data_IF_449104184357
#
_entry.id   IF_449104184357
#
_cell.length_a   1.000
_cell.length_b   1.000
_cell.length_c   1.000
_cell.angle_alpha   90.00
_cell.angle_beta   90.00
_cell.angle_gamma   90.00
#
_symmetry.space_group_name_H-M   'P 1'
#
loop_
_entity.id
_entity.type
_entity.pdbx_description
1 polymer ?
#
# COMPACT_ATOMS: atom_id res chain seq x y z
N UNK A 1 34.03 3.29 -42.20
CA UNK A 1 33.09 4.25 -42.05
C UNK A 1 31.79 4.27 -40.52
N UNK A 2 31.46 4.20 -40.09
CA UNK A 2 30.97 3.56 -39.11
C UNK A 2 30.33 5.32 -38.45
N UNK A 3 28.58 5.24 -38.88
CA UNK A 3 27.72 6.44 -38.53
C UNK A 3 27.71 6.68 -37.22
N UNK A 4 27.80 7.79 -36.26
CA UNK A 4 28.36 8.42 -35.30
C UNK A 4 26.82 8.65 -34.57
N UNK A 5 26.00 8.29 -35.71
CA UNK A 5 24.30 8.80 -35.27
C UNK A 5 23.67 7.51 -34.44
N UNK A 6 24.09 6.17 -34.65
CA UNK A 6 23.41 5.48 -34.42
C UNK A 6 23.46 5.03 -32.68
N UNK A 7 23.82 5.84 -31.98
CA UNK A 7 24.48 5.27 -30.66
C UNK A 7 24.02 6.68 -29.38
N UNK A 8 22.97 6.75 -29.61
CA UNK A 8 22.41 7.85 -28.61
C UNK A 8 20.85 7.58 -28.40
N UNK A 9 20.43 6.46 -28.40
CA UNK A 9 19.25 6.01 -27.89
C UNK A 9 18.93 4.55 -26.93
N UNK A 10 20.46 4.68 -26.23
CA UNK A 10 20.98 3.50 -24.99
C UNK A 10 21.28 4.35 -23.86
N UNK A 11 20.46 4.59 -22.96
CA UNK A 11 20.54 5.30 -21.64
C UNK A 11 19.86 6.57 -21.49
N UNK A 12 18.15 6.20 -21.80
CA UNK A 12 17.69 7.26 -20.43
C UNK A 12 17.41 6.53 -19.46
N UNK A 13 17.86 5.94 -18.23
CA UNK A 13 17.67 5.87 -17.25
C UNK A 13 16.16 6.52 -17.07
N UNK A 14 15.46 5.22 -17.41
CA UNK A 14 14.03 5.32 -16.94
C UNK A 14 14.18 5.47 -15.32
N UNK A 15 14.09 6.69 -14.63
CA UNK A 15 14.47 6.99 -13.41
C UNK A 15 12.49 6.92 -12.78
N UNK A 16 12.37 5.72 -12.86
CA UNK A 16 11.03 5.61 -12.29
C UNK A 16 11.25 6.05 -10.88
N UNK A 17 10.50 7.10 -10.66
CA UNK A 17 9.81 7.93 -9.07
C UNK A 17 9.63 6.48 -9.09
N UNK A 18 10.36 5.71 -7.53
CA UNK A 18 9.63 4.62 -6.89
C UNK A 18 8.03 4.57 -6.12
N UNK A 19 7.30 4.38 -6.98
CA UNK A 19 6.01 4.46 -6.39
C UNK A 19 5.70 3.25 -5.64
N UNK A 20 5.12 3.10 -4.32
CA UNK A 20 4.65 2.24 -3.35
C UNK A 20 3.36 2.10 -3.86
N UNK A 21 2.85 0.97 -4.56
CA UNK A 21 1.52 0.30 -4.47
C UNK A 21 1.16 0.05 -3.06
N UNK A 22 0.02 0.26 -2.62
CA UNK A 22 -1.09 -0.84 -1.46
C UNK A 22 -1.16 -1.99 -1.83
N UNK A 23 0.32 -2.84 -1.05
CA UNK A 23 -0.09 -3.88 -1.08
C UNK A 23 -0.30 -4.57 0.11
N UNK A 24 -0.36 -4.13 1.27
CA UNK A 24 -0.73 -4.72 2.47
C UNK A 24 -1.83 -3.87 3.34
N UNK A 25 -2.32 -4.54 3.83
CA UNK A 25 -3.34 -3.81 4.80
C UNK A 25 -3.38 -3.17 5.93
N UNK A 26 -3.60 -2.45 6.86
CA UNK A 26 -3.28 -1.41 8.28
C UNK A 26 -2.67 -1.82 8.82
N UNK A 27 -3.04 -3.67 9.22
CA UNK A 27 -1.70 -4.15 9.90
C UNK A 27 -0.07 -4.75 9.76
N UNK A 28 -0.01 -4.43 8.18
CA UNK A 28 1.08 -4.93 7.49
C UNK A 28 0.72 -7.08 7.00
N UNK A 29 -0.80 -7.41 6.74
CA UNK A 29 -1.05 -8.22 6.63
C UNK A 29 -0.94 -7.97 4.56
N UNK A 30 -0.28 -9.20 3.82
CA UNK A 30 -0.35 -8.74 2.52
C UNK A 30 -1.73 -9.00 2.26
N UNK A 31 -2.22 -8.18 0.99
CA UNK A 31 -3.19 -8.26 0.00
C UNK A 31 -3.72 -9.28 -1.42
N UNK A 32 -4.40 -10.47 -0.61
CA UNK A 32 -4.52 -11.14 -1.87
C UNK A 32 -5.34 -11.06 -2.87
N UNK A 33 -5.27 -10.78 -3.99
CA UNK A 33 -5.88 -10.13 -4.98
C UNK A 33 -7.08 -11.49 -5.46
N UNK A 34 -8.27 -10.75 -5.72
CA UNK A 34 -9.28 -12.29 -5.85
C UNK A 34 -9.03 -12.65 -6.73
N UNK A 35 -8.42 -12.19 -8.04
CA UNK A 35 -8.58 -12.31 -9.76
C UNK A 35 -7.63 -13.90 -9.32
N UNK A 36 -6.66 -14.04 -8.45
CA UNK A 36 -6.06 -15.19 -8.20
C UNK A 36 -6.27 -16.25 -7.38
N UNK A 37 -7.63 -16.10 -7.09
CA UNK A 37 -8.26 -17.13 -5.92
C UNK A 37 -9.17 -18.06 -7.50
N UNK A 38 -8.60 -19.34 -6.89
CA UNK A 38 -9.34 -20.32 -8.09
C UNK A 38 -10.98 -21.01 -7.17
N UNK A 39 -11.39 -22.20 -8.05
CA UNK A 39 -12.59 -22.64 -8.42
C UNK A 39 -12.05 -23.48 -7.39
N UNK A 40 -12.80 -24.02 -6.34
CA UNK A 40 -12.24 -25.61 -5.74
C UNK A 40 -11.21 -25.23 -4.53
N UNK A 41 -11.63 -25.79 -3.32
CA UNK A 41 -10.68 -26.32 -2.24
C UNK A 41 -9.38 -27.02 -2.56
N UNK A 42 -9.67 -27.63 -3.78
CA UNK A 42 -8.31 -28.96 -3.98
C UNK A 42 -7.26 -27.64 -4.42
N UNK A 43 -7.60 -26.81 -4.90
CA UNK A 43 -6.41 -25.75 -5.35
C UNK A 43 -6.86 -24.21 -4.95
N UNK A 44 -6.72 -24.48 -3.43
CA UNK A 44 -6.83 -22.95 -2.81
C UNK A 44 -5.92 -22.51 -2.72
N UNK A 45 -5.82 -21.20 -2.58
CA UNK A 45 -4.82 -19.82 -2.65
C UNK A 45 -4.54 -19.64 -1.41
N UNK A 46 -3.94 -19.82 -0.69
CA UNK A 46 -3.77 -18.85 0.87
C UNK A 46 -5.05 -19.58 2.06
N UNK A 47 -5.37 -21.01 1.34
CA UNK A 47 -6.45 -21.35 2.35
C UNK A 47 -7.90 -20.76 1.65
N UNK A 48 -7.54 -20.08 0.74
CA UNK A 48 -8.97 -19.50 0.06
C UNK A 48 -9.53 -19.89 -0.97
N UNK A 49 -10.65 -20.13 -1.39
CA UNK A 49 -11.40 -20.82 -2.76
C UNK A 49 -12.05 -20.34 -3.17
N UNK A 50 -12.97 -20.30 -4.39
CA UNK A 50 -14.46 -19.74 -4.73
C UNK A 50 -15.03 -20.37 -4.94
N UNK A 51 -15.93 -21.22 -4.26
CA UNK A 51 -16.86 -22.08 -3.56
C UNK A 51 -18.81 -22.15 -4.04
N UNK A 52 -19.29 -22.80 -4.47
CA UNK A 52 -20.57 -21.96 -4.85
C UNK A 52 -20.52 -20.71 -5.00
N UNK A 53 -19.69 -20.21 -5.71
CA UNK A 53 -19.56 -18.96 -6.30
C UNK A 53 -19.57 -17.39 -4.91
N UNK A 54 -19.09 -18.07 -4.20
CA UNK A 54 -18.73 -17.66 -2.98
C UNK A 54 -17.06 -17.29 -2.74
N UNK A 55 -16.53 -16.25 -2.19
CA UNK A 55 -15.31 -16.46 -1.45
C UNK A 55 -15.44 -17.39 -0.39
N UNK A 56 -14.54 -18.46 -0.30
CA UNK A 56 -14.65 -19.27 1.16
C UNK A 56 -13.43 -19.87 1.69
N UNK A 57 -13.14 -19.86 2.83
CA UNK A 57 -12.04 -20.26 4.22
C UNK A 57 -12.34 -21.75 3.67
N UNK A 58 -11.36 -22.71 2.79
CA UNK A 58 -11.73 -24.10 3.09
C UNK A 58 -11.40 -24.61 4.15
N UNK A 59 -11.00 -24.82 5.11
CA UNK A 59 -10.97 -25.18 6.00
C UNK A 59 -12.22 -24.97 6.68
N UNK A 60 -13.16 -24.49 6.91
CA UNK A 60 -14.38 -23.84 7.68
C UNK A 60 -15.59 -24.24 6.66
N UNK A 61 -14.96 -24.13 5.21
CA UNK A 61 -16.64 -24.40 4.53
C UNK A 61 -16.60 -25.99 4.51
N UNK A 62 -15.30 -26.88 4.60
CA UNK A 62 -15.57 -28.37 4.41
C UNK A 62 -15.97 -28.68 5.52
N UNK A 63 -15.91 -28.25 7.08
CA UNK A 63 -16.39 -28.19 8.19
C UNK A 63 -17.62 -28.41 8.24
N UNK A 64 -17.94 -27.46 7.37
CA UNK A 64 -20.03 -27.09 7.46
C UNK A 64 -20.46 -28.25 6.96
N UNK A 65 -19.96 -28.40 6.03
CA UNK A 65 -20.65 -30.01 4.95
C UNK A 65 -20.97 -31.20 6.03
N UNK A 66 -20.16 -31.03 7.11
CA UNK A 66 -20.64 -32.16 7.97
C UNK A 66 -21.66 -32.20 8.73
N UNK A 67 -22.51 -30.69 9.00
CA UNK A 67 -23.62 -31.16 9.87
C UNK A 67 -23.85 -29.73 10.50
N UNK A 68 -25.20 -28.98 10.43
CA UNK A 68 -25.29 -27.81 11.02
C UNK A 68 -25.29 -27.37 12.72
N UNK A 69 -23.61 -26.73 13.24
CA UNK A 69 -23.92 -26.42 14.85
C UNK A 69 -23.75 -25.13 15.02
N UNK A 70 -23.80 -24.72 15.90
CA UNK A 70 -23.75 -23.48 16.53
C UNK A 70 -22.13 -22.72 16.44
N UNK A 71 -21.23 -23.31 16.03
CA UNK A 71 -19.93 -22.59 15.13
C UNK A 71 -20.40 -22.25 13.53
N UNK A 72 -21.40 -23.01 12.58
CA UNK A 72 -21.42 -22.50 11.48
C UNK A 72 -22.58 -21.31 11.74
N UNK A 73 -22.69 -20.83 12.37
CA UNK A 73 -23.57 -19.49 12.71
C UNK A 73 -21.87 -18.61 12.53
N UNK A 74 -21.21 -19.01 13.72
CA UNK A 74 -19.85 -17.55 13.79
C UNK A 74 -19.09 -17.43 12.16
N UNK A 75 -19.46 -18.69 11.71
CA UNK A 75 -18.06 -18.81 9.90
C UNK A 75 -19.41 -17.97 9.31
N UNK A 76 -20.41 -18.18 9.01
CA UNK A 76 -21.61 -17.42 8.14
C UNK A 76 -21.73 -15.60 8.46
N UNK A 77 -21.37 -15.45 9.86
CA UNK A 77 -21.39 -14.23 10.34
C UNK A 77 -19.84 -13.24 9.89
N UNK A 78 -18.85 -14.40 10.16
CA UNK A 78 -17.70 -13.71 9.94
C UNK A 78 -18.02 -13.60 8.42
N UNK A 79 -18.28 -14.37 7.79
CA UNK A 79 -18.25 -14.10 6.11
C UNK A 79 -19.13 -12.83 5.63
N UNK A 80 -20.26 -12.64 6.14
CA UNK A 80 -20.88 -11.51 5.82
C UNK A 80 -20.29 -10.34 6.60
N UNK A 81 -19.77 -10.14 7.68
CA UNK A 81 -19.11 -8.94 7.97
C UNK A 81 -17.50 -8.53 7.02
N UNK A 82 -16.71 -10.08 7.02
CA UNK A 82 -14.76 -9.21 6.63
C UNK A 82 -15.30 -9.94 5.04
N UNK A 83 -16.09 -10.64 3.92
CA UNK A 83 -15.75 -11.77 3.22
C UNK A 83 -16.76 -11.17 1.84
N UNK A 84 -18.12 -9.97 2.36
CA UNK A 84 -18.82 -10.13 2.06
C UNK A 84 -19.49 -8.86 2.11
N UNK A 85 -18.70 -7.40 0.82
CA UNK A 85 -19.00 -6.29 1.00
C UNK A 85 -20.49 -5.88 1.32
N UNK A 86 -21.71 -6.44 0.58
CA UNK A 86 -22.75 -6.51 0.44
C UNK A 86 -23.92 -7.33 0.84
N UNK A 87 -22.79 -7.97 1.91
CA UNK A 87 -23.54 -9.46 2.75
C UNK A 87 -24.58 -9.35 3.77
N UNK A 88 -25.89 -9.98 4.04
CA UNK A 88 -26.38 -10.05 5.01
C UNK A 88 -26.63 -11.70 5.45
N UNK A 89 -26.67 -11.88 6.81
CA UNK A 89 -27.25 -13.15 7.29
C UNK A 89 -28.39 -13.45 6.98
N UNK A 90 -29.29 -14.61 6.22
CA UNK A 90 -30.63 -14.54 6.47
C UNK A 90 -30.61 -16.31 6.08
N UNK A 91 -31.47 -16.79 7.10
CA UNK A 91 -31.53 -18.42 6.78
C UNK A 91 -29.93 -18.80 8.03
N UNK A 92 -29.51 -18.28 8.58
CA UNK A 92 -28.18 -18.85 9.70
C UNK A 92 -27.33 -18.75 8.29
N UNK A 93 -27.47 -18.19 6.56
CA UNK A 93 -26.37 -18.25 5.97
C UNK A 93 -26.06 -17.20 5.65
N UNK A 94 -24.64 -16.31 5.17
CA UNK A 94 -24.23 -15.68 4.52
C UNK A 94 -24.59 -15.27 3.04
N UNK A 95 -25.50 -14.58 3.00
CA UNK A 95 -26.28 -14.39 1.41
C UNK A 95 -25.95 -12.57 0.98
N UNK A 96 -25.48 -12.75 -0.61
CA UNK A 96 -25.58 -11.40 -0.79
C UNK A 96 -26.96 -10.08 -0.64
N UNK A 97 -27.31 -9.50 0.01
CA UNK A 97 -28.27 -8.31 -0.53
C UNK A 97 -28.96 -8.43 -1.96
N UNK A 98 -29.87 -8.14 -1.84
CA UNK A 98 -31.09 -8.13 -3.13
C UNK A 98 -29.74 -6.98 -4.06
N UNK A 99 -29.78 -7.36 -5.16
CA UNK A 99 -29.28 -6.90 -6.45
C UNK A 99 -27.93 -6.69 -6.38
N UNK A 100 -27.17 -7.54 -5.42
CA UNK A 100 -25.56 -7.74 -5.55
C UNK A 100 -25.93 -9.41 -5.76
N UNK A 101 -24.46 -9.45 -6.36
CA UNK A 101 -23.77 -10.93 -6.63
C UNK A 101 -22.51 -10.90 -6.75
N UNK A 102 -21.47 -11.93 -7.01
CA UNK A 102 -20.23 -12.50 -7.09
C UNK A 102 -19.59 -12.76 -5.92
N UNK A 103 -18.42 -13.08 -5.90
CA UNK A 103 -17.99 -13.75 -4.82
C UNK A 103 -17.51 -13.16 -3.29
N UNK A 104 -17.32 -11.64 -3.40
CA UNK A 104 -17.62 -10.97 -2.54
C UNK A 104 -18.69 -9.89 -2.31
N UNK A 105 -19.57 -10.35 -2.89
CA UNK A 105 -21.02 -9.65 -2.78
C UNK A 105 -20.76 -7.99 -3.19
N UNK A 106 -19.68 -7.61 -4.39
CA UNK A 106 -19.32 -6.16 -4.56
C UNK A 106 -20.54 -5.74 -5.99
N UNK A 107 -20.26 -7.19 -6.78
CA UNK A 107 -21.16 -6.61 -8.44
C UNK A 107 -22.49 -6.00 -7.97
N UNK A 108 -22.61 -5.05 -8.63
CA UNK A 108 -24.12 -4.70 -8.77
C UNK A 108 -25.02 -5.09 -10.11
N UNK A 109 -25.79 -6.06 -10.05
CA UNK A 109 -26.79 -6.63 -11.10
C UNK A 109 -27.26 -5.83 -12.25
N UNK A 110 -27.75 -4.81 -11.59
CA UNK A 110 -27.85 -3.34 -12.72
C UNK A 110 -27.14 -3.19 -13.64
N UNK A 111 -25.09 -3.02 -13.15
CA UNK A 111 -24.51 -2.63 -13.69
C UNK A 111 -23.63 -4.13 -14.85
N UNK A 112 -22.18 -3.23 -15.63
CA UNK A 112 -21.68 -4.05 -16.41
C UNK A 112 -20.78 -4.85 -15.48
N UNK A 113 -20.39 -6.39 -15.76
CA UNK A 113 -19.41 -6.96 -15.15
C UNK A 113 -18.57 -6.36 -14.22
N UNK A 114 -18.43 -7.04 -13.04
CA UNK A 114 -16.88 -6.41 -12.48
C UNK A 114 -17.36 -4.96 -11.63
N UNK A 115 -18.81 -4.00 -12.07
CA UNK A 115 -19.12 -3.32 -11.82
C UNK A 115 -19.85 -3.38 -10.26
N UNK A 116 -20.02 -1.98 -9.61
CA UNK A 116 -20.74 -2.09 -8.11
C UNK A 116 -21.60 -0.57 -8.30
N UNK A 117 -22.30 -0.03 -7.83
CA UNK A 117 -23.24 0.29 -7.51
C UNK A 117 -23.12 1.82 -6.20
N UNK A 118 -22.08 2.64 -7.06
CA UNK A 118 -21.89 3.70 -6.38
C UNK A 118 -22.89 5.42 -6.64
N UNK A 119 -22.85 5.48 -5.33
CA UNK A 119 -23.77 6.82 -5.73
C UNK A 119 -25.28 6.80 -6.81
N UNK A 120 -26.03 5.85 -7.46
CA UNK A 120 -26.34 5.15 -8.03
C UNK A 120 -26.24 5.22 -9.73
N UNK A 121 -24.35 5.36 -9.95
CA UNK A 121 -23.73 5.12 -10.96
C UNK A 121 -23.16 3.40 -10.92
N UNK A 122 -23.03 3.50 -12.07
CA UNK A 122 -22.12 2.24 -11.86
C UNK A 122 -20.44 2.39 -12.27
N UNK A 123 -19.73 2.25 -11.24
CA UNK A 123 -18.69 2.11 -11.04
C UNK A 123 -17.49 1.59 -10.55
N UNK A 124 -16.20 1.58 -10.64
CA UNK A 124 -15.06 0.57 -10.25
C UNK A 124 -15.40 0.63 -8.65
N UNK A 125 -15.68 -0.39 -7.91
CA UNK A 125 -15.38 -0.78 -6.55
C UNK A 125 -13.76 -0.61 -5.96
N UNK A 126 -12.92 -0.28 -6.77
CA UNK A 126 -11.22 -0.08 -6.72
C UNK A 126 -11.45 0.86 -7.38
N UNK A 127 -11.11 2.38 -7.29
CA UNK A 127 -10.75 3.50 -7.52
C UNK A 127 -9.65 3.83 -8.58
N UNK A 128 -9.06 4.43 -9.06
CA UNK A 128 -7.91 4.63 -9.77
C UNK A 128 -7.24 3.62 -9.82
N UNK A 129 -7.52 2.33 -11.07
CA UNK A 129 -7.17 0.97 -11.46
C UNK A 129 -6.55 0.15 -10.31
N UNK A 130 -7.64 0.22 -9.11
CA UNK A 130 -7.33 -0.54 -8.24
C UNK A 130 -7.66 -1.75 -8.29
N UNK A 131 -6.53 -2.91 -7.94
CA UNK A 131 -7.72 -3.99 -7.84
C UNK A 131 -8.35 -4.50 -6.73
N UNK A 132 -9.41 -5.33 -6.93
CA UNK A 132 -10.17 -5.99 -5.33
C UNK A 132 -9.12 -6.72 -5.13
N UNK A 133 -9.11 -6.62 -3.61
CA UNK A 133 -8.07 -8.19 -3.03
C UNK A 133 -8.77 -8.13 -1.62
N UNK A 134 -8.10 -8.94 -0.62
CA UNK A 134 -8.83 -9.16 0.57
C UNK A 134 -7.66 -10.19 1.40
N UNK A 135 -7.79 -9.40 2.76
CA UNK A 135 -7.04 -10.27 3.75
C UNK A 135 -8.16 -10.93 4.23
N UNK A 136 -7.79 -11.87 5.89
CA UNK A 136 -8.30 -12.50 6.71
C UNK A 136 -9.36 -11.76 7.09
N UNK A 137 -9.01 -10.44 7.28
CA UNK A 137 -10.14 -9.06 8.20
C UNK A 137 -11.17 -8.72 7.21
N UNK A 138 -10.51 -8.61 5.84
CA UNK A 138 -11.52 -7.77 5.07
C UNK A 138 -11.20 -7.70 3.73
N UNK A 139 -12.34 -7.74 2.73
CA UNK A 139 -12.15 -7.05 1.53
C UNK A 139 -11.87 -5.94 1.08
N UNK A 140 -11.06 -5.10 0.50
CA UNK A 140 -9.92 -4.08 0.34
C UNK A 140 -10.09 -3.74 -1.56
N UNK A 141 -9.19 -3.27 -1.46
CA UNK A 141 -8.31 -2.63 -2.69
C UNK A 141 -6.91 -2.79 -2.87
N UNK A 142 -6.52 -3.65 -3.61
CA UNK A 142 -4.77 -2.43 -3.96
C UNK A 142 -4.67 -1.50 -4.88
N UNK A 143 -3.96 -1.05 -4.50
CA UNK A 143 -4.03 0.67 -4.89
C UNK A 143 -2.44 1.26 -5.68
N UNK A 144 -2.72 1.39 -6.91
CA UNK A 144 -1.91 1.97 -7.64
C UNK A 144 -1.23 3.37 -6.62
N UNK A 145 0.05 3.66 -6.56
CA UNK A 145 0.46 5.01 -6.31
C UNK A 145 -0.03 6.07 -7.28
N UNK A 146 -0.70 7.40 -6.56
CA UNK A 146 -0.47 7.65 -5.16
C UNK A 146 -1.55 7.36 -4.36
N UNK A 147 -2.41 6.69 -4.93
CA UNK A 147 -3.49 6.40 -3.93
C UNK A 147 -3.54 5.23 -2.75
N UNK A 148 -4.30 5.56 -1.56
CA UNK A 148 -4.77 5.00 -0.62
C UNK A 148 -5.76 5.13 -0.23
N UNK A 149 -6.01 3.95 0.70
CA UNK A 149 -7.99 3.94 1.12
C UNK A 149 -8.03 2.44 1.37
N UNK A 150 -9.52 1.61 1.76
CA UNK A 150 -9.68 0.91 1.48
C UNK A 150 -10.21 0.52 0.38
N UNK A 151 -10.65 1.38 -0.87
CA UNK A 151 -11.34 1.45 -1.71
C UNK A 151 -10.45 2.38 -2.88
N UNK A 152 -9.52 2.90 -2.79
CA UNK A 152 -8.05 3.71 -3.38
C UNK A 152 -8.76 4.80 -3.77
N UNK A 153 -9.80 5.54 -2.86
CA UNK A 153 -10.23 6.59 -3.01
C UNK A 153 -9.64 8.01 -2.38
N UNK A 154 -8.38 7.42 -1.26
CA UNK A 154 -7.94 8.43 -1.00
C UNK A 154 -6.49 9.00 -1.20
N UNK A 155 -6.14 10.25 -1.88
CA UNK A 155 -4.67 10.89 -2.36
C UNK A 155 -3.68 10.73 -1.12
N UNK A 156 -2.81 9.71 -1.59
CA UNK A 156 -1.50 9.76 -0.56
C UNK A 156 -0.02 9.93 -1.18
N UNK A 157 -0.10 11.30 -1.46
CA UNK A 157 1.38 11.28 -2.21
C UNK A 157 2.64 11.13 -1.63
N UNK A 158 2.87 10.64 -0.38
CA UNK A 158 3.75 10.02 0.38
C UNK A 158 4.55 8.76 -0.63
N UNK A 159 3.13 7.60 -1.16
CA UNK A 159 3.56 6.73 -2.20
C UNK A 159 4.21 6.96 -2.95
N UNK A 160 4.68 8.37 -3.64
CA UNK A 160 5.19 8.51 -4.66
C UNK A 160 6.81 8.46 -4.47
N UNK A 161 7.27 8.46 -3.35
CA UNK A 161 8.45 7.71 -2.68
C UNK A 161 8.51 6.67 -1.34
N UNK A 162 10.24 6.28 -1.88
CA UNK A 162 10.56 5.69 -0.46
C UNK A 162 10.50 6.16 0.57
N UNK A 163 10.52 5.27 1.86
CA UNK A 163 10.01 5.36 3.30
C UNK A 163 10.82 6.72 3.71
N UNK A 164 12.21 6.66 3.35
CA UNK A 164 13.18 8.25 3.73
C UNK A 164 12.65 9.18 2.76
N UNK A 165 12.04 9.06 2.49
CA UNK A 165 11.87 10.34 0.76
C UNK A 165 10.11 10.84 1.02
N UNK A 166 9.68 9.74 1.51
CA UNK A 166 7.58 10.58 1.57
C UNK A 166 7.36 11.97 2.52
N UNK A 167 8.11 12.41 2.82
CA UNK A 167 7.94 14.21 2.81
C UNK A 167 7.83 15.12 1.77
N UNK A 168 8.86 14.58 0.52
CA UNK A 168 9.00 15.15 -0.75
C UNK A 168 7.75 15.23 -1.41
N UNK A 169 6.86 14.98 -1.28
CA UNK A 169 5.72 14.73 -2.11
C UNK A 169 4.66 15.28 -1.04
N UNK A 170 3.77 16.13 -1.62
CA UNK A 170 2.60 16.33 -0.49
C UNK A 170 1.00 16.27 -1.73
N UNK A 171 0.01 15.71 -0.72
CA UNK A 171 -1.24 16.47 -1.41
C UNK A 171 -1.58 17.70 -1.58
N UNK A 172 -1.97 17.74 -3.12
CA UNK A 172 -2.30 19.36 -3.08
C UNK A 172 -3.69 19.56 -4.19
N UNK A 173 -4.94 19.47 -3.52
CA UNK A 173 -5.87 19.02 -4.07
C UNK A 173 -6.33 17.07 -4.42
N UNK A 174 -6.59 17.20 -5.60
CA UNK A 174 -6.31 16.12 -6.74
C UNK A 174 -4.98 15.28 -7.53
N UNK A 175 -4.10 16.46 -7.25
CA UNK A 175 -2.95 15.55 -7.61
C UNK A 175 -1.47 15.92 -6.50
N UNK A 176 -0.24 15.40 -6.87
CA UNK A 176 0.81 15.47 -5.76
C UNK A 176 1.63 16.27 -6.54
N UNK A 177 2.09 16.89 -5.61
CA UNK A 177 3.58 18.11 -5.84
C UNK A 177 4.33 18.28 -4.70
N UNK A 178 5.35 18.63 -5.25
CA UNK A 178 6.56 18.71 -4.38
C UNK A 178 6.44 19.35 -3.09
N UNK A 179 7.01 19.39 -2.15
CA UNK A 179 7.01 20.20 -0.88
C UNK A 179 7.91 21.33 -1.14
N UNK A 180 8.04 22.49 -0.11
CA UNK A 180 8.24 23.46 -0.54
C UNK A 180 9.68 23.64 -0.43
N UNK A 181 10.64 24.11 -1.86
CA UNK A 181 12.18 24.07 -1.95
C UNK A 181 12.35 22.56 -2.46
N UNK A 182 11.62 22.07 -3.36
CA UNK A 182 11.84 20.76 -4.07
C UNK A 182 11.06 20.62 -5.16
N UNK A 183 11.95 20.48 -6.16
CA UNK A 183 11.35 19.92 -7.74
C UNK A 183 11.73 18.95 -8.63
N UNK A 184 11.69 19.21 -9.82
CA UNK A 184 12.12 18.25 -10.64
C UNK A 184 10.82 17.09 -10.19
N UNK A 185 10.84 15.73 -11.53
CA UNK A 185 10.14 14.65 -11.50
C UNK A 185 9.33 13.94 -10.04
N UNK A 186 11.14 13.76 -9.62
CA UNK A 186 11.13 12.46 -8.29
C UNK A 186 11.07 13.83 -7.18
N UNK A 187 10.84 15.22 -7.36
CA UNK A 187 10.96 16.16 -6.54
C UNK A 187 12.38 15.98 -5.55
N UNK A 188 13.22 15.51 -6.32
CA UNK A 188 14.82 15.15 -5.28
C UNK A 188 15.58 16.45 -5.73
N UNK A 189 15.35 17.50 -6.66
CA UNK A 189 15.76 18.81 -6.57
C UNK A 189 15.90 19.84 -5.55
N UNK A 190 16.45 19.98 -4.43
CA UNK A 190 16.71 21.01 -4.03
C UNK A 190 16.73 22.56 -4.31
N UNK A 191 16.00 23.46 -4.50
CA UNK A 191 16.05 24.94 -5.25
C UNK A 191 16.02 26.03 -3.81
N UNK A 192 15.79 25.33 -2.97
CA UNK A 192 15.42 26.73 -1.37
C UNK A 192 15.16 25.82 -0.26
N UNK A 193 15.98 26.68 0.83
CA UNK A 193 16.10 26.17 2.37
C UNK A 193 14.79 26.55 3.01
N UNK A 194 13.80 26.16 3.73
CA UNK A 194 12.68 26.79 4.75
C UNK A 194 13.46 27.52 5.97
N UNK A 195 14.38 26.85 6.44
CA UNK A 195 15.01 27.69 7.91
C UNK A 195 16.60 27.22 7.75
N UNK A 196 17.29 28.30 6.83
CA UNK A 196 18.91 27.97 6.65
C UNK A 196 19.26 28.85 5.35
N UNK A 197 20.29 28.57 4.42
CA UNK A 197 21.12 28.55 3.30
C UNK A 197 20.87 28.39 2.35
N UNK A 198 21.09 28.17 1.54
CA UNK A 198 21.21 27.49 0.04
C UNK A 198 22.65 27.70 -0.06
N UNK A 199 23.22 26.92 -0.52
CA UNK A 199 24.91 26.90 -0.82
C UNK A 199 25.17 25.66 -1.70
N UNK A 200 26.32 25.26 -2.53
CA UNK A 200 26.71 24.27 -3.25
C UNK A 200 25.48 23.18 -3.39
N UNK A 201 23.98 23.22 -4.00
CA UNK A 201 23.07 22.75 -4.27
C UNK A 201 22.17 22.13 -3.09
N UNK A 202 22.95 22.13 -1.64
CA UNK A 202 21.90 21.96 -0.90
C UNK A 202 21.75 22.83 0.33
N UNK A 203 20.70 22.95 1.29
CA UNK A 203 20.93 23.75 2.98
C UNK A 203 21.64 23.32 3.62
N UNK A 204 22.36 24.72 4.17
CA UNK A 204 22.52 24.72 5.42
C UNK A 204 21.82 25.43 6.44
N UNK A 205 21.48 24.27 7.71
CA UNK A 205 20.49 24.38 8.32
C UNK A 205 20.77 25.60 9.26
N UNK A 206 20.26 26.43 9.93
CA UNK A 206 19.90 27.52 11.25
C UNK A 206 19.66 26.42 11.92
N UNK A 207 20.53 26.88 13.93
CA UNK A 207 20.56 25.94 14.59
C UNK A 207 19.03 25.83 15.17
N UNK A 208 18.69 24.22 15.30
CA UNK A 208 17.37 24.13 15.74
C UNK A 208 16.67 23.13 14.48
N UNK A 209 16.73 23.34 13.65
CA UNK A 209 16.45 22.55 12.28
C UNK A 209 16.99 22.11 11.75
N UNK A 210 16.32 21.14 10.75
CA UNK A 210 17.24 19.74 9.62
C UNK A 210 16.45 19.64 8.85
N UNK A 211 16.70 18.57 7.69
CA UNK A 211 16.27 18.13 6.82
C UNK A 211 17.20 18.59 5.57
N UNK A 212 16.72 18.31 4.46
CA UNK A 212 16.98 17.97 3.04
C UNK A 212 16.63 19.78 2.94
N UNK A 213 15.61 20.64 3.17
CA UNK A 213 15.21 21.68 2.69
C UNK A 213 14.67 22.72 4.02
N UNK A 214 15.55 21.78 5.34
CA UNK A 214 15.61 22.45 6.77
C UNK A 214 14.17 22.80 7.13
N UNK A 215 13.10 21.94 6.59
CA UNK A 215 11.58 22.69 7.22
C UNK A 215 11.35 21.21 8.10
N UNK A 216 12.44 20.92 8.94
CA UNK A 216 12.20 19.99 10.52
C UNK A 216 12.66 21.08 11.34
N UNK A 217 11.96 20.92 12.60
CA UNK A 217 12.62 21.51 13.77
C UNK A 217 12.97 20.09 14.71
N UNK A 218 14.28 20.62 15.13
CA UNK A 218 14.81 18.97 16.25
C UNK A 218 14.50 19.11 17.10
N UNK A 219 14.39 18.03 17.94
CA UNK A 219 13.84 17.87 19.23
C UNK A 219 13.88 18.40 20.63
N UNK A 220 13.82 19.11 21.19
CA UNK A 220 14.25 20.24 22.05
C UNK A 220 15.26 19.32 23.44
N UNK A 221 16.55 19.85 23.69
CA UNK A 221 17.46 18.79 24.23
C UNK A 221 18.25 17.77 23.40
N UNK A 222 18.01 17.52 22.10
CA UNK A 222 18.34 16.71 21.10
C UNK A 222 19.27 17.49 19.88
N UNK A 223 20.58 17.31 19.93
CA UNK A 223 21.19 17.89 19.11
C UNK A 223 20.76 17.60 17.38
N UNK A 224 21.08 18.58 16.94
CA UNK A 224 19.97 18.03 15.30
C UNK A 224 21.25 17.02 14.37
N UNK A 225 22.43 16.79 14.85
CA UNK A 225 23.57 15.95 14.00
C UNK A 225 23.60 14.72 14.29
N UNK A 226 23.25 14.30 13.93
CA UNK A 226 23.08 13.18 13.46
C UNK A 226 24.54 11.87 13.27
N UNK A 227 25.56 12.37 14.45
CA UNK A 227 26.39 11.11 14.42
C UNK A 227 25.39 10.14 14.90
N UNK A 228 25.40 9.55 14.65
CA UNK A 228 25.23 7.92 15.47
C UNK A 228 26.96 7.55 15.63
N UNK A 229 27.22 7.88 17.27
CA UNK A 229 28.67 6.76 16.99
C UNK A 229 28.73 5.69 16.87
N UNK A 230 29.29 5.62 15.38
CA UNK A 230 29.57 3.73 15.09
C UNK A 230 30.42 3.43 16.00
N UNK A 231 28.79 2.65 16.28
CA UNK A 231 29.80 1.22 17.55
C UNK A 231 30.95 0.39 17.22
N UNK A 232 31.80 0.81 16.15
CA UNK A 232 32.92 0.57 15.39
C UNK A 232 33.83 0.74 16.26
N UNK A 233 34.02 1.47 17.13
CA UNK A 233 35.41 1.98 18.16
C UNK A 233 35.43 0.62 19.50
N UNK A 234 34.18 0.05 20.18
CA UNK A 234 34.64 -1.09 21.22
C UNK A 234 35.13 -2.16 20.30
N UNK A 235 35.10 -2.09 19.07
CA UNK A 235 36.01 -3.81 18.64
C UNK A 235 37.07 -3.66 18.60
N UNK A 236 37.94 -2.68 18.14
CA UNK A 236 39.34 -2.43 17.66
C UNK A 236 39.85 -2.22 19.08
N UNK A 237 39.59 -1.68 20.06
CA UNK A 237 40.37 -2.05 21.25
C UNK A 237 40.40 -3.33 21.76
N UNK A 238 39.21 -3.64 21.55
CA UNK A 238 39.65 -5.44 22.27
C UNK A 238 40.39 -6.24 21.36
N UNK A 239 40.80 -6.34 20.25
CA UNK A 239 41.55 -6.63 19.24
C UNK A 239 43.07 -6.20 19.78
N UNK A 240 43.15 -5.24 19.82
CA UNK A 240 44.53 -4.85 20.34
C UNK A 240 44.94 -5.00 21.53
N UNK A 241 44.11 -5.59 22.83
CA UNK A 241 44.74 -6.56 23.77
C UNK A 241 44.36 -7.80 23.32
N UNK A 242 44.29 -8.45 22.64
CA UNK A 242 44.73 -10.10 22.14
C UNK A 242 45.66 -9.77 21.64
N UNK A 243 46.51 -9.22 20.92
CA UNK A 243 48.13 -9.02 20.70
C UNK A 243 49.02 -8.60 21.61
N UNK A 244 48.75 -8.17 22.77
CA UNK A 244 49.91 -7.79 23.92
C UNK A 244 49.94 -9.12 25.12
N UNK A 245 49.49 -10.14 25.03
CA UNK A 245 49.84 -11.03 25.36
C UNK A 245 50.84 -12.16 24.71
#
# INVERSE_FOLDING_TARGET
MWSPQLLLLLLAPAILAQRKNKDTDDEYNKLIPLKDILIGCSSAVNGYAIVDGGLEKCDEFLKQTGGGTEEDNKYEHFKCKHLRVHGEVKDGKCKCKENYQGPTCNEYRGCPEGKTLFNRVCADQCRHNGQIAFTQKNVECICEAPWDGRFCDRLACWRMAPKEHERRWKNAGNECKCAKGLSGPNCDIVESCENGEFSGGRCVCAEGFKGETCALKCTPGVSCSATRPALFGALAVLMAMIFLR
#
